data_IF_012245746903
#
_entry.id   IF_012245746903
#
_cell.length_a   1.000
_cell.length_b   1.000
_cell.length_c   1.000
_cell.angle_alpha   90.00
_cell.angle_beta   90.00
_cell.angle_gamma   90.00
#
_symmetry.space_group_name_H-M   'P 1'
#
loop_
_entity.id
_entity.type
_entity.pdbx_description
1 polymer ?
#
# COMPACT_ATOMS: atom_id res chain seq x y z
N UNK A 1 -55.46 15.84 49.25
CA UNK A 1 -55.14 15.30 48.01
C UNK A 1 -54.36 15.96 47.06
N UNK A 2 -52.60 15.29 47.31
CA UNK A 2 -51.26 15.43 47.32
C UNK A 2 -50.84 14.86 45.98
N UNK A 3 -50.70 15.20 44.96
CA UNK A 3 -50.24 14.35 43.49
C UNK A 3 -48.96 14.63 43.76
N UNK A 4 -48.27 13.29 43.72
CA UNK A 4 -46.69 12.76 43.77
C UNK A 4 -46.50 12.35 42.04
N UNK A 5 -46.02 13.64 41.60
CA UNK A 5 -45.16 13.50 40.21
C UNK A 5 -44.06 12.34 40.59
N UNK A 6 -43.90 11.32 40.23
CA UNK A 6 -42.87 10.56 39.57
C UNK A 6 -42.26 11.11 38.14
N UNK A 7 -41.29 11.90 38.60
CA UNK A 7 -40.19 11.79 37.63
C UNK A 7 -39.53 10.31 37.42
N UNK A 8 -40.00 10.06 35.83
CA UNK A 8 -39.04 8.84 35.38
C UNK A 8 -37.94 9.61 34.96
N UNK A 9 -36.73 9.15 35.55
CA UNK A 9 -35.21 9.32 35.32
C UNK A 9 -34.98 8.08 34.17
N UNK A 10 -35.16 8.33 32.85
CA UNK A 10 -34.14 7.70 31.66
C UNK A 10 -32.55 7.91 31.85
N UNK A 11 -32.66 6.98 32.66
CA UNK A 11 -30.58 7.05 32.39
C UNK A 11 -30.56 6.53 30.87
N UNK A 12 -29.47 7.34 30.02
CA UNK A 12 -29.34 7.03 28.70
C UNK A 12 -27.52 6.29 29.09
N UNK A 13 -27.58 5.37 29.56
CA UNK A 13 -25.89 4.33 29.32
C UNK A 13 -25.69 4.61 27.86
N UNK A 14 -25.11 5.57 27.23
CA UNK A 14 -24.22 6.05 26.66
C UNK A 14 -22.63 4.94 26.26
N UNK A 15 -23.44 3.60 26.04
CA UNK A 15 -22.32 2.43 25.80
C UNK A 15 -21.54 2.91 24.33
N UNK A 16 -20.37 3.60 24.99
CA UNK A 16 -19.39 3.60 24.23
C UNK A 16 -19.04 2.16 23.37
N UNK A 17 -19.60 1.48 22.55
CA UNK A 17 -18.96 -0.11 21.89
C UNK A 17 -17.17 0.45 22.14
N UNK A 18 -16.54 -0.10 22.59
CA UNK A 18 -14.98 0.15 22.25
C UNK A 18 -14.59 -0.89 21.20
N UNK A 19 -14.14 -0.37 20.56
CA UNK A 19 -13.67 -0.96 19.01
C UNK A 19 -12.73 -2.56 19.45
N UNK A 20 -13.53 -3.51 18.73
CA UNK A 20 -13.12 -4.75 18.57
C UNK A 20 -11.33 -4.81 18.50
N UNK A 21 -10.32 -5.86 19.40
CA UNK A 21 -9.02 -5.38 19.28
C UNK A 21 -8.98 -6.68 18.17
N UNK A 22 -8.06 -6.05 16.83
CA UNK A 22 -7.39 -6.90 15.88
C UNK A 22 -6.60 -7.74 16.55
N UNK A 23 -6.50 -9.28 15.91
CA UNK A 23 -5.29 -10.30 16.42
C UNK A 23 -4.34 -9.13 15.50
N UNK A 24 -3.06 -9.65 15.96
CA UNK A 24 -2.00 -9.40 15.07
C UNK A 24 -1.03 -10.34 15.31
N UNK A 25 0.44 -10.47 14.40
CA UNK A 25 1.09 -11.23 14.67
C UNK A 25 2.54 -10.88 12.87
N UNK A 26 3.28 -11.69 12.93
CA UNK A 26 4.34 -11.55 11.41
C UNK A 26 4.28 -12.68 10.96
N UNK A 27 4.43 -12.50 9.28
CA UNK A 27 4.65 -13.79 9.00
C UNK A 27 6.14 -13.32 8.01
N UNK A 28 6.86 -14.16 8.21
CA UNK A 28 8.33 -14.72 7.78
C UNK A 28 7.81 -14.84 5.89
N UNK A 29 8.83 -14.47 5.41
CA UNK A 29 8.93 -14.01 3.78
C UNK A 29 10.44 -14.26 3.24
N UNK A 30 10.66 -14.30 2.43
CA UNK A 30 11.80 -14.54 2.22
C UNK A 30 12.64 -13.56 1.79
N UNK A 31 13.91 -13.40 2.25
CA UNK A 31 14.73 -11.75 2.12
C UNK A 31 15.25 -11.49 0.69
N UNK A 32 15.29 -12.58 0.19
CA UNK A 32 15.54 -12.62 -1.44
C UNK A 32 14.38 -12.77 -2.11
N UNK A 33 13.53 -12.40 -3.16
CA UNK A 33 12.33 -12.58 -3.60
C UNK A 33 12.22 -13.40 -5.31
N UNK A 34 11.98 -14.31 -5.52
CA UNK A 34 12.21 -14.55 -6.79
C UNK A 34 12.19 -13.95 -8.08
N UNK A 35 11.38 -12.25 -8.09
CA UNK A 35 10.89 -11.57 -9.15
C UNK A 35 11.81 -10.68 -9.42
N UNK A 36 12.87 -10.69 -8.04
CA UNK A 36 13.50 -9.33 -7.94
C UNK A 36 14.67 -9.46 -8.91
N UNK A 37 15.14 -8.28 -9.35
CA UNK A 37 16.31 -7.95 -10.19
C UNK A 37 17.24 -8.64 -9.75
N UNK A 38 17.90 -9.21 -9.61
CA UNK A 38 19.10 -9.53 -8.26
C UNK A 38 19.94 -8.77 -8.90
N UNK A 39 20.13 -7.61 -8.41
CA UNK A 39 21.74 -7.22 -8.88
C UNK A 39 22.80 -8.55 -8.24
N UNK A 40 24.05 -8.21 -8.90
CA UNK A 40 25.16 -9.66 -9.06
C UNK A 40 25.48 -9.35 -7.64
N UNK A 41 24.77 -9.94 -6.65
CA UNK A 41 25.40 -10.10 -5.44
C UNK A 41 26.13 -11.70 -4.94
N UNK A 42 27.32 -11.67 -4.82
CA UNK A 42 27.71 -12.81 -4.31
C UNK A 42 27.38 -13.54 -3.10
N UNK A 43 27.36 -12.71 -2.51
CA UNK A 43 27.03 -12.65 -0.91
C UNK A 43 25.56 -13.17 -0.63
N UNK A 44 25.58 -14.28 0.43
CA UNK A 44 24.00 -14.59 0.99
C UNK A 44 23.83 -13.44 1.92
N UNK A 45 21.67 -13.60 2.26
CA UNK A 45 21.53 -12.36 3.03
C UNK A 45 22.25 -12.77 4.33
N UNK A 46 22.37 -11.95 5.17
CA UNK A 46 22.49 -12.21 6.98
C UNK A 46 21.38 -13.17 7.40
N UNK A 47 19.95 -12.60 6.98
CA UNK A 47 19.06 -13.25 7.00
C UNK A 47 18.56 -13.86 6.12
N UNK A 48 18.00 -15.09 6.53
CA UNK A 48 17.12 -15.88 4.88
C UNK A 48 15.94 -15.11 5.01
N UNK A 49 15.12 -14.87 6.40
CA UNK A 49 14.10 -14.71 6.30
C UNK A 49 13.57 -12.69 6.59
N UNK A 50 12.68 -12.07 6.37
CA UNK A 50 12.22 -10.89 6.70
C UNK A 50 10.75 -11.75 7.16
N UNK A 51 10.68 -10.49 8.87
CA UNK A 51 9.23 -10.32 8.73
C UNK A 51 8.07 -9.36 8.79
N UNK A 52 7.03 -9.90 8.23
CA UNK A 52 6.07 -8.68 8.03
C UNK A 52 5.01 -8.64 9.35
N UNK A 53 4.86 -7.17 9.93
CA UNK A 53 3.82 -7.05 10.83
C UNK A 53 2.42 -7.05 9.73
N UNK A 54 1.42 -7.68 10.94
CA UNK A 54 -0.02 -7.55 10.14
C UNK A 54 -0.82 -7.50 11.27
N UNK A 55 -1.98 -7.15 10.70
CA UNK A 55 -3.54 -7.16 12.05
C UNK A 55 -4.03 -7.37 11.43
N UNK A 56 -5.46 -8.53 11.96
CA UNK A 56 -6.45 -9.57 10.99
C UNK A 56 -7.50 -8.74 11.96
N UNK A 57 -8.68 -8.97 11.69
CA UNK A 57 -10.16 -8.63 11.89
C UNK A 57 -11.49 -9.23 11.44
N UNK A 58 -12.71 -9.81 11.58
CA UNK A 58 -12.92 -10.17 10.53
C UNK A 58 -13.41 -11.43 10.36
N UNK A 59 -14.53 -11.61 10.01
CA UNK A 59 -14.37 -13.44 9.21
C UNK A 59 -15.10 -13.26 7.78
N UNK A 60 -15.01 -14.25 6.94
CA UNK A 60 -15.03 -14.55 5.91
C UNK A 60 -14.26 -14.30 4.48
N UNK A 61 -14.59 -14.07 3.57
CA UNK A 61 -13.50 -13.97 2.29
C UNK A 61 -12.47 -12.87 2.99
N UNK A 62 -11.29 -13.01 2.92
CA UNK A 62 -10.19 -12.49 2.86
C UNK A 62 -10.68 -10.84 1.92
N UNK A 63 -10.03 -9.76 2.52
CA UNK A 63 -9.51 -8.27 2.63
C UNK A 63 -8.30 -8.38 2.79
N UNK A 64 -7.47 -7.89 1.59
CA UNK A 64 -5.56 -7.12 2.13
C UNK A 64 -5.90 -6.07 1.91
N UNK A 65 -4.79 -5.28 2.63
CA UNK A 65 -4.93 -3.81 3.09
C UNK A 65 -3.67 -3.42 2.53
N UNK A 66 -3.32 -2.95 1.86
CA UNK A 66 -1.96 -2.41 1.66
C UNK A 66 -1.69 -0.74 1.45
N UNK A 67 -1.03 -0.36 1.99
CA UNK A 67 -0.54 1.26 2.38
C UNK A 67 0.13 1.58 1.62
N UNK A 68 0.13 3.11 1.70
CA UNK A 68 0.89 3.93 1.04
C UNK A 68 2.43 4.62 1.26
N UNK A 69 3.52 4.55 0.44
CA UNK A 69 4.84 5.11 1.05
C UNK A 69 4.47 6.18 2.17
N UNK A 70 5.40 6.17 3.05
CA UNK A 70 5.32 7.30 3.71
C UNK A 70 4.89 6.65 5.39
N UNK A 71 3.92 5.96 5.38
CA UNK A 71 2.96 5.74 6.70
C UNK A 71 2.81 4.00 6.72
N UNK A 72 2.18 3.21 7.27
CA UNK A 72 1.80 1.94 8.08
C UNK A 72 0.27 1.71 7.49
N UNK A 73 0.14 0.19 8.00
CA UNK A 73 -1.28 0.09 8.07
C UNK A 73 -2.21 0.54 8.82
N UNK A 74 -1.94 1.36 9.99
CA UNK A 74 -2.87 1.93 10.41
C UNK A 74 -3.47 3.43 9.89
N UNK A 75 -3.20 3.59 8.50
CA UNK A 75 -3.69 4.45 7.45
C UNK A 75 -5.42 4.30 7.08
N UNK A 76 -5.42 2.94 7.26
CA UNK A 76 -6.52 1.97 7.04
C UNK A 76 -7.19 1.93 8.21
N UNK A 77 -7.15 2.68 9.49
CA UNK A 77 -7.61 2.56 10.64
C UNK A 77 -9.75 2.43 10.24
N UNK A 78 -9.87 3.43 9.60
CA UNK A 78 -11.36 3.39 9.28
C UNK A 78 -12.33 2.63 8.02
N UNK A 79 -11.51 2.30 7.15
CA UNK A 79 -11.65 1.03 6.52
C UNK A 79 -11.76 0.14 6.70
N UNK A 80 -10.63 -0.31 7.93
CA UNK A 80 -10.37 -2.00 8.16
C UNK A 80 -11.64 -2.13 9.39
N UNK A 81 -11.63 -1.50 10.04
CA UNK A 81 -13.16 -1.93 11.12
C UNK A 81 -14.65 -1.59 10.57
N UNK A 82 -14.46 -1.07 9.18
CA UNK A 82 -15.79 -1.24 8.56
C UNK A 82 -15.96 -2.13 7.97
N UNK A 83 -15.27 -3.17 7.34
CA UNK A 83 -15.34 -3.91 5.93
C UNK A 83 -14.79 -5.55 7.27
N UNK A 84 -14.56 -5.15 7.99
CA UNK A 84 -14.49 -6.30 9.21
C UNK A 84 -15.59 -6.47 9.75
N UNK A 85 -16.56 -5.83 9.26
CA UNK A 85 -18.30 -6.43 10.05
C UNK A 85 -18.53 -7.30 8.74
N UNK A 86 -18.00 -7.51 7.21
CA UNK A 86 -18.61 -8.59 6.33
C UNK A 86 -17.61 -9.56 6.13
N UNK A 87 -16.65 -9.24 6.19
CA UNK A 87 -15.22 -9.48 5.48
C UNK A 87 -13.38 -9.92 6.79
N UNK A 88 -13.20 -10.60 6.52
CA UNK A 88 -11.89 -11.28 6.96
C UNK A 88 -10.85 -10.36 6.47
N UNK A 89 -10.55 -9.30 6.92
CA UNK A 89 -10.08 -8.18 7.00
C UNK A 89 -8.47 -8.17 7.41
N UNK A 90 -7.01 -7.90 6.63
CA UNK A 90 -5.71 -8.15 6.75
C UNK A 90 -5.20 -7.05 6.76
N UNK A 91 -4.42 -6.15 7.07
CA UNK A 91 -3.79 -4.92 7.11
C UNK A 91 -2.35 -5.08 7.04
N UNK A 92 -1.19 -5.06 6.41
CA UNK A 92 0.23 -5.20 7.02
C UNK A 92 0.97 -4.26 6.49
N UNK A 93 2.11 -4.27 7.72
CA UNK A 93 3.30 -2.72 6.69
C UNK A 93 4.36 -3.65 6.01
N UNK A 94 4.24 -3.20 4.81
CA UNK A 94 5.12 -3.50 3.76
C UNK A 94 6.69 -3.19 3.95
N UNK A 95 7.09 -4.30 3.67
CA UNK A 95 8.96 -4.14 4.23
C UNK A 95 9.66 -2.80 4.16
N UNK A 96 10.37 -2.88 5.19
CA UNK A 96 10.89 -1.51 5.09
C UNK A 96 9.57 0.01 5.57
N UNK A 97 8.82 -0.38 6.41
CA UNK A 97 7.64 0.08 6.90
C UNK A 97 7.21 0.10 8.58
N UNK A 98 6.98 1.27 8.76
CA UNK A 98 6.13 0.43 10.78
C UNK A 98 6.88 -0.87 11.18
N UNK A 99 5.82 -1.64 12.20
CA UNK A 99 6.87 -3.00 12.05
C UNK A 99 7.67 -3.67 11.66
N UNK A 100 7.26 -3.55 10.00
CA UNK A 100 7.92 -4.82 9.63
C UNK A 100 9.21 -4.66 9.38
N UNK A 101 10.04 -5.91 9.10
CA UNK A 101 11.52 -5.77 8.97
C UNK A 101 11.96 -4.66 7.65
N UNK A 102 13.08 -4.12 8.04
CA UNK A 102 14.22 -2.90 7.29
C UNK A 102 14.16 -3.89 5.97
N UNK A 103 14.41 -3.84 4.34
CA UNK A 103 15.10 -4.30 3.84
C UNK A 103 16.59 -4.72 4.01
N UNK A 104 17.27 -6.02 4.02
CA UNK A 104 18.81 -5.97 3.95
C UNK A 104 19.40 -5.40 2.51
N UNK A 105 20.45 -4.32 3.33
CA UNK A 105 21.76 -3.87 2.29
C UNK A 105 22.07 -5.14 1.21
N UNK A 106 22.23 -4.74 0.40
CA UNK A 106 22.62 -5.17 -1.04
C UNK A 106 21.63 -6.46 -1.36
N UNK A 107 20.42 -6.50 -1.05
CA UNK A 107 19.32 -7.87 -1.58
C UNK A 107 17.90 -7.14 -1.82
N UNK A 108 17.76 -7.68 -3.25
CA UNK A 108 16.62 -7.31 -3.90
C UNK A 108 15.15 -8.29 -3.45
N UNK A 109 14.38 -7.40 -3.36
CA UNK A 109 13.35 -7.75 -3.17
C UNK A 109 12.17 -7.19 -4.09
N UNK A 110 11.03 -7.54 -4.25
CA UNK A 110 10.00 -7.23 -4.58
C UNK A 110 8.46 -7.19 -3.89
N UNK A 111 7.45 -6.00 -3.40
CA UNK A 111 6.76 -6.03 -2.82
C UNK A 111 5.64 -7.05 -3.35
N UNK A 112 5.45 -7.49 -4.37
CA UNK A 112 4.04 -7.66 -4.69
C UNK A 112 4.71 -9.47 -4.47
N UNK A 113 6.35 -9.77 -4.75
CA UNK A 113 6.24 -11.20 -4.29
C UNK A 113 6.14 -11.51 -2.72
N UNK A 114 6.47 -10.43 -2.12
CA UNK A 114 6.17 -10.49 -0.31
C UNK A 114 5.09 -10.59 -0.48
N UNK A 115 3.92 -9.53 -0.94
CA UNK A 115 2.50 -10.09 -1.38
C UNK A 115 2.12 -11.61 -0.78
N UNK A 116 2.75 -12.14 -2.26
CA UNK A 116 2.38 -13.60 -2.56
C UNK A 116 2.72 -14.53 -1.21
N UNK A 117 4.56 -14.40 -0.93
CA UNK A 117 4.67 -15.45 0.39
C UNK A 117 4.17 -14.88 1.97
N UNK A 118 3.62 -13.66 1.79
CA UNK A 118 2.64 -13.43 2.85
C UNK A 118 0.98 -13.82 3.07
N UNK A 119 0.49 -13.99 1.93
CA UNK A 119 -0.63 -15.17 1.23
C UNK A 119 -0.35 -16.33 1.62
N UNK A 120 0.75 -16.84 1.56
CA UNK A 120 0.92 -18.41 1.57
C UNK A 120 1.01 -18.56 3.07
N UNK A 121 2.42 -17.81 3.98
CA UNK A 121 2.06 -17.65 5.30
C UNK A 121 0.66 -17.89 6.41
N UNK A 122 -0.57 -16.59 5.14
CA UNK A 122 -1.81 -17.06 6.13
C UNK A 122 -2.47 -17.83 5.78
N UNK A 123 -2.04 -18.56 4.37
CA UNK A 123 -2.91 -20.11 3.87
C UNK A 123 -3.83 -19.39 2.90
N UNK A 124 -3.74 -18.63 2.54
CA UNK A 124 -4.64 -17.41 1.67
C UNK A 124 -4.51 -17.60 0.48
N UNK A 125 -4.96 -18.79 -0.64
CA UNK A 125 -5.08 -18.70 -2.03
C UNK A 125 -5.66 -17.42 -2.72
N UNK A 126 -6.54 -16.83 -2.13
CA UNK A 126 -7.07 -15.44 -3.57
C UNK A 126 -7.56 -14.62 -2.07
N UNK A 127 -7.83 -13.31 -2.43
CA UNK A 127 -7.97 -12.36 -1.99
C UNK A 127 -8.63 -11.17 -2.84
N UNK A 128 -9.55 -10.33 -1.82
CA UNK A 128 -9.98 -9.26 -2.75
C UNK A 128 -9.06 -8.17 -2.46
N UNK A 129 -8.49 -7.29 -2.85
CA UNK A 129 -6.93 -6.66 -2.52
C UNK A 129 -7.22 -4.99 -2.70
N UNK A 130 -6.76 -4.25 -1.44
CA UNK A 130 -6.64 -2.85 -2.07
C UNK A 130 -5.72 -1.88 -1.32
N UNK A 131 -5.18 -1.61 -1.92
CA UNK A 131 -3.94 -0.60 -2.26
C UNK A 131 -3.88 1.00 -2.58
N UNK A 132 -2.94 1.85 -1.80
CA UNK A 132 -2.91 2.92 -2.09
C UNK A 132 -1.77 3.50 -2.09
N UNK A 133 -1.43 4.47 -3.56
CA UNK A 133 -0.07 4.55 -3.61
C UNK A 133 0.63 3.58 -4.27
N UNK A 134 2.00 3.76 -3.29
CA UNK A 134 2.82 2.41 -3.24
C UNK A 134 2.17 1.09 -3.32
N UNK A 135 0.95 0.94 -2.07
CA UNK A 135 0.38 -0.44 -2.11
C UNK A 135 -0.32 -0.26 -3.42
N UNK A 136 -0.98 0.77 -4.04
CA UNK A 136 -1.64 0.57 -5.64
C UNK A 136 -0.55 0.13 -6.69
N UNK A 137 0.68 0.70 -6.64
CA UNK A 137 1.69 0.16 -7.17
C UNK A 137 2.03 -1.43 -7.14
N UNK A 138 2.30 -1.64 -6.02
CA UNK A 138 2.26 -3.04 -5.46
C UNK A 138 1.31 -3.98 -6.15
N UNK A 139 0.13 -3.55 -6.21
CA UNK A 139 -1.60 -4.50 -6.25
C UNK A 139 -1.11 -4.31 -7.80
N UNK A 140 -0.58 -2.97 -8.86
CA UNK A 140 -0.32 -3.00 -10.15
C UNK A 140 0.51 -4.00 -10.74
N UNK A 141 1.65 -4.51 -10.26
CA UNK A 141 2.76 -5.48 -10.32
C UNK A 141 2.32 -7.10 -9.47
N UNK A 142 1.23 -7.19 -8.89
CA UNK A 142 0.64 -8.54 -8.19
C UNK A 142 -0.48 -9.01 -9.24
N UNK A 143 -1.12 -8.28 -9.89
CA UNK A 143 -1.98 -8.55 -10.68
C UNK A 143 -1.56 -8.74 -12.40
N UNK A 144 -0.65 -7.88 -12.35
CA UNK A 144 0.74 -8.50 -13.39
C UNK A 144 1.16 -9.76 -13.35
N UNK A 145 1.89 -10.25 -11.88
CA UNK A 145 2.25 -11.54 -11.86
C UNK A 145 1.72 -12.44 -11.29
N UNK A 146 0.45 -12.54 -10.73
CA UNK A 146 -0.20 -13.56 -9.69
C UNK A 146 -1.84 -13.15 -10.29
N UNK A 147 -1.91 -13.07 -11.83
CA UNK A 147 -3.65 -12.74 -11.26
C UNK A 147 -4.60 -13.93 -10.87
N UNK A 148 -3.90 -15.04 -10.86
CA UNK A 148 -5.08 -16.41 -10.10
C UNK A 148 -4.99 -16.48 -8.74
N UNK A 149 -4.60 -15.20 -7.80
CA UNK A 149 -4.30 -14.75 -6.88
C UNK A 149 -5.21 -13.99 -6.15
N UNK A 150 -5.66 -13.49 -7.40
CA UNK A 150 -6.73 -12.19 -7.14
C UNK A 150 -8.54 -12.53 -7.44
N UNK A 151 -8.88 -11.98 -6.06
CA UNK A 151 -10.54 -12.14 -6.84
C UNK A 151 -10.85 -10.71 -7.18
N UNK A 152 -10.68 -9.56 -6.71
CA UNK A 152 -10.84 -8.17 -7.15
C UNK A 152 -9.61 -7.65 -6.81
N UNK A 153 -9.14 -6.39 -7.34
CA UNK A 153 -8.27 -5.32 -7.03
C UNK A 153 -9.01 -3.88 -6.79
N UNK A 154 -9.19 -3.14 -5.72
CA UNK A 154 -9.52 -1.98 -5.37
C UNK A 154 -7.95 -1.40 -5.41
N UNK A 155 -7.45 0.03 -6.69
CA UNK A 155 -6.19 0.40 -6.35
C UNK A 155 -6.55 2.44 -6.60
N UNK A 156 -6.03 2.78 -5.80
CA UNK A 156 -6.20 4.05 -5.44
C UNK A 156 -4.60 4.91 -5.45
N UNK A 157 -4.97 6.07 -6.30
CA UNK A 157 -3.72 7.02 -5.74
C UNK A 157 -2.16 6.24 -6.46
N UNK A 158 -2.65 4.77 -7.48
CA UNK A 158 -1.37 3.60 -7.65
C UNK A 158 -0.78 4.99 -8.79
N UNK A 159 0.64 3.90 -9.03
CA UNK A 159 0.65 4.35 -10.84
C UNK A 159 1.63 2.31 -11.46
N UNK A 160 1.89 2.36 -12.38
CA UNK A 160 2.05 1.64 -12.75
C UNK A 160 3.35 1.56 -13.14
N UNK A 161 4.21 0.44 -13.19
CA UNK A 161 5.64 -0.11 -12.83
C UNK A 161 5.92 -0.09 -14.45
N UNK A 162 7.02 1.15 -14.94
CA UNK A 162 7.15 1.14 -16.40
C UNK A 162 8.68 1.30 -16.75
N UNK A 163 9.41 -0.06 -16.04
CA UNK A 163 10.37 0.36 -16.00
C UNK A 163 11.20 -0.57 -17.64
N UNK A 164 12.06 -0.21 -18.14
CA UNK A 164 12.68 -0.59 -19.17
C UNK A 164 13.04 -2.08 -19.08
N UNK A 165 12.25 -3.09 -19.95
CA UNK A 165 12.96 -4.41 -20.17
C UNK A 165 13.91 -4.78 -20.16
N UNK A 166 14.70 -4.96 -19.12
CA UNK A 166 16.65 -4.69 -18.77
C UNK A 166 16.63 -6.39 -18.96
N UNK A 167 16.29 -7.39 -19.17
CA UNK A 167 16.11 -8.91 -19.26
C UNK A 167 17.14 -9.00 -20.54
N UNK A 168 17.15 -8.32 -21.97
CA UNK A 168 17.82 -8.47 -22.90
C UNK A 168 19.07 -7.51 -22.85
N UNK A 169 19.25 -6.65 -21.96
CA UNK A 169 20.41 -5.80 -22.39
C UNK A 169 21.65 -6.31 -22.01
N UNK A 170 22.78 -6.28 -22.48
CA UNK A 170 24.05 -6.52 -22.56
C UNK A 170 24.54 -6.43 -20.87
N UNK A 171 25.06 -7.32 -20.22
CA UNK A 171 25.51 -7.45 -18.88
C UNK A 171 26.21 -6.15 -18.62
N UNK A 172 27.28 -5.71 -19.76
CA UNK A 172 27.94 -4.30 -19.47
C UNK A 172 26.82 -3.08 -19.28
N UNK A 173 26.24 -2.88 -19.89
CA UNK A 173 24.89 -2.25 -19.94
C UNK A 173 23.99 -2.04 -18.50
N UNK A 174 24.31 -2.91 -18.54
CA UNK A 174 23.16 -3.13 -17.01
C UNK A 174 24.02 -2.82 -15.64
N UNK A 175 25.61 -3.04 -15.71
CA UNK A 175 26.70 -2.61 -14.61
C UNK A 175 26.46 -1.23 -14.90
N UNK A 176 27.07 -0.91 -16.15
CA UNK A 176 26.90 0.95 -15.99
C UNK A 176 25.53 1.51 -15.41
N UNK A 177 24.57 0.89 -16.42
CA UNK A 177 23.29 1.46 -15.78
C UNK A 177 23.29 1.80 -13.99
N UNK A 178 23.14 0.58 -13.41
CA UNK A 178 23.07 0.36 -11.80
C UNK A 178 24.36 0.91 -10.89
N UNK A 179 25.66 1.05 -11.73
CA UNK A 179 26.51 1.99 -10.94
C UNK A 179 26.19 3.53 -11.15
N UNK A 180 25.86 3.76 -12.27
CA UNK A 180 24.95 5.06 -12.62
C UNK A 180 24.22 5.70 -11.20
N UNK A 181 23.10 4.76 -11.80
CA UNK A 181 21.79 4.78 -10.58
C UNK A 181 22.32 4.90 -8.83
N UNK A 182 23.41 3.78 -8.52
CA UNK A 182 23.91 3.86 -7.29
C UNK A 182 24.67 5.07 -6.62
N UNK A 183 25.24 5.28 -7.93
CA UNK A 183 25.59 6.64 -7.41
C UNK A 183 25.42 8.19 -7.39
N UNK A 184 24.20 7.96 -8.29
CA UNK A 184 22.59 9.48 -7.84
C UNK A 184 22.18 9.17 -7.04
N UNK A 185 21.40 7.96 -6.53
CA UNK A 185 21.18 7.73 -4.79
C UNK A 185 21.81 8.02 -3.78
N UNK A 186 23.73 7.78 -4.00
CA UNK A 186 24.36 8.27 -2.88
C UNK A 186 24.69 9.60 -3.02
N UNK A 187 24.23 10.37 -3.91
CA UNK A 187 24.33 11.77 -3.70
C UNK A 187 22.87 12.18 -3.19
N UNK A 188 22.29 12.14 -3.51
CA UNK A 188 20.82 11.76 -2.68
C UNK A 188 20.85 11.77 -1.50
N UNK A 189 21.18 10.79 -0.74
CA UNK A 189 21.32 10.30 0.64
C UNK A 189 22.13 11.12 1.30
N UNK A 190 23.18 11.68 0.60
CA UNK A 190 24.17 12.28 0.75
C UNK A 190 23.61 13.76 1.29
N UNK A 191 22.70 14.13 -0.01
CA UNK A 191 22.38 15.39 0.82
C UNK A 191 21.32 15.45 1.25
N UNK A 192 20.49 14.05 1.72
CA UNK A 192 19.52 14.29 2.88
C UNK A 192 19.82 14.41 4.14
N UNK A 193 20.78 13.39 4.29
CA UNK A 193 21.96 13.50 5.26
C UNK A 193 22.20 14.69 5.58
N UNK A 194 22.49 16.01 5.03
CA UNK A 194 23.05 17.61 5.55
C UNK A 194 21.69 18.05 5.72
N UNK A 195 20.24 18.07 5.06
CA UNK A 195 19.20 18.73 5.33
C UNK A 195 18.50 18.33 6.74
N UNK A 196 18.83 17.01 7.44
CA UNK A 196 18.13 16.23 8.44
C UNK A 196 16.97 15.85 7.94
N UNK A 197 16.26 14.77 8.92
CA UNK A 197 15.60 14.08 8.94
C UNK A 197 14.22 14.89 9.35
N UNK A 198 14.23 15.91 10.60
CA UNK A 198 13.35 16.84 10.55
C UNK A 198 12.90 17.49 9.36
N UNK A 199 13.37 18.19 8.78
CA UNK A 199 13.45 18.88 7.62
C UNK A 199 12.96 18.61 7.08
N UNK A 200 13.55 17.19 6.32
CA UNK A 200 12.87 16.43 5.38
C UNK A 200 11.28 15.64 5.46
N UNK A 201 11.17 15.52 6.59
CA UNK A 201 9.71 15.34 7.33
C UNK A 201 8.45 15.77 7.03
N UNK A 202 8.83 17.31 7.77
CA UNK A 202 8.50 18.74 7.57
C UNK A 202 8.22 18.93 5.89
N UNK A 203 8.76 19.03 4.95
CA UNK A 203 8.53 19.13 3.86
C UNK A 203 8.15 18.40 3.26
N UNK A 204 8.06 16.76 3.42
CA UNK A 204 7.21 16.03 3.25
C UNK A 204 5.64 15.93 3.42
N UNK A 205 5.45 16.78 5.25
CA UNK A 205 4.17 16.92 5.58
C UNK A 205 3.56 17.69 5.09
N UNK A 206 4.39 18.72 4.74
CA UNK A 206 4.12 20.22 3.47
C UNK A 206 3.11 19.53 1.92
N UNK A 207 4.30 18.38 1.32
CA UNK A 207 3.60 17.79 0.17
C UNK A 207 2.61 16.91 0.47
N UNK A 208 2.51 16.16 1.28
CA UNK A 208 1.38 15.79 1.27
C UNK A 208 -0.20 16.06 1.45
N UNK A 209 0.14 17.11 1.99
CA UNK A 209 -0.88 18.33 2.15
C UNK A 209 -1.19 18.93 0.91
N UNK A 210 -0.54 18.89 0.05
CA UNK A 210 -0.75 20.03 -1.53
C UNK A 210 -1.47 18.91 -2.01
N UNK A 211 -1.27 17.65 -2.01
CA UNK A 211 -2.31 16.40 -2.66
C UNK A 211 -3.70 15.79 -2.08
N UNK A 212 -3.69 16.28 -0.90
CA UNK A 212 -5.16 16.02 -0.62
C UNK A 212 -6.47 16.51 -0.69
N UNK A 213 -7.20 16.17 -0.47
CA UNK A 213 -8.21 17.05 -1.07
C UNK A 213 -9.31 18.10 0.37
N UNK A 214 -10.57 18.15 0.25
CA UNK A 214 -10.94 19.46 1.08
C UNK A 214 -11.22 18.23 2.65
N UNK A 215 -10.65 17.12 3.16
CA UNK A 215 -11.04 16.48 3.96
C UNK A 215 -9.77 16.24 5.05
N UNK A 216 -8.37 17.04 4.14
CA UNK A 216 -7.07 17.23 4.77
C UNK A 216 -7.18 17.34 6.61
N UNK A 217 -7.93 18.37 7.14
CA UNK A 217 -8.10 18.50 8.25
C UNK A 217 -8.60 17.54 9.13
N UNK A 218 -9.56 16.88 8.64
CA UNK A 218 -9.42 15.18 9.34
C UNK A 218 -8.23 14.40 9.51
N UNK A 219 -8.12 14.31 8.47
CA UNK A 219 -6.58 13.20 8.91
C UNK A 219 -5.17 13.62 8.92
N UNK A 220 -5.18 15.14 8.67
CA UNK A 220 -3.55 15.28 9.32
C UNK A 220 -3.06 15.05 10.63
N UNK A 221 -3.73 14.61 11.91
CA UNK A 221 -3.22 14.56 12.84
C UNK A 221 -2.33 12.52 12.92
N UNK A 222 -3.19 11.79 12.07
CA UNK A 222 -2.90 10.87 12.06
C UNK A 222 -2.04 10.71 10.79
N UNK A 223 -2.10 11.01 9.72
CA UNK A 223 -0.90 11.14 8.65
C UNK A 223 0.31 11.85 9.23
N UNK A 224 0.68 12.68 9.76
CA UNK A 224 1.60 13.19 10.45
C UNK A 224 2.33 12.88 11.42
N UNK A 225 1.34 11.85 12.15
CA UNK A 225 2.02 11.03 13.19
C UNK A 225 2.76 10.03 12.75
N UNK A 226 2.21 9.32 11.58
CA UNK A 226 2.61 8.39 10.70
C UNK A 226 3.98 8.42 10.33
N UNK A 227 3.94 9.77 9.60
CA UNK A 227 5.20 10.39 8.94
C UNK A 227 6.38 10.70 9.65
N UNK A 228 6.01 10.96 10.90
CA UNK A 228 7.26 11.09 12.00
C UNK A 228 7.60 9.82 12.87
N UNK A 229 6.98 8.75 13.25
CA UNK A 229 7.02 7.22 13.16
C UNK A 229 7.64 6.52 12.05
N UNK A 230 7.50 6.86 10.72
CA UNK A 230 8.59 6.07 9.56
C UNK A 230 9.32 6.42 9.28
N UNK A 231 10.47 5.28 9.40
CA UNK A 231 11.92 5.14 9.48
C UNK A 231 12.96 6.36 8.30
N UNK A 232 12.17 5.88 7.16
CA UNK A 232 12.87 7.01 6.23
C UNK A 232 13.69 6.28 5.39
N UNK A 233 13.58 4.92 5.54
CA UNK A 233 14.86 4.12 5.14
C UNK A 233 14.99 4.12 3.78
N UNK A 234 14.16 4.04 2.78
CA UNK A 234 14.09 4.86 1.71
C UNK A 234 15.14 6.17 1.06
N UNK A 235 15.02 7.46 2.28
CA UNK A 235 15.80 8.27 2.10
C UNK A 235 17.31 8.20 2.53
N UNK A 236 17.47 6.85 3.40
CA UNK A 236 18.92 6.95 3.94
C UNK A 236 19.66 5.73 3.39
N UNK A 237 19.15 4.85 2.43
CA UNK A 237 19.83 3.91 1.66
C UNK A 237 20.02 3.76 0.26
N UNK A 238 20.92 4.14 -0.60
CA UNK A 238 21.40 4.73 -1.90
C UNK A 238 21.14 2.83 -2.52
N UNK A 239 21.06 1.79 -1.60
CA UNK A 239 20.41 0.53 -2.34
C UNK A 239 19.18 0.19 -2.14
N UNK A 240 18.23 1.51 -2.23
CA UNK A 240 17.11 0.88 -1.95
C UNK A 240 15.90 0.66 -2.77
N UNK A 241 16.23 0.37 -4.01
CA UNK A 241 15.58 0.25 -5.36
C UNK A 241 14.89 -1.19 -5.16
N UNK A 242 14.17 -1.62 -4.02
CA UNK A 242 13.17 -2.80 -3.54
C UNK A 242 11.96 -2.77 -4.39
N UNK A 243 11.90 -1.73 -5.28
CA UNK A 243 10.62 -1.19 -6.03
C UNK A 243 11.10 -1.32 -7.71
N UNK A 244 11.80 -2.63 -8.42
CA UNK A 244 12.56 -3.03 -8.97
C UNK A 244 10.69 -3.58 -9.61
N UNK A 245 9.83 -2.99 -9.91
CA UNK A 245 8.29 -3.22 -9.70
C UNK A 245 8.23 -4.39 -11.46
N UNK A 246 7.88 -5.50 -11.38
CA UNK A 246 7.77 -6.35 -12.90
C UNK A 246 7.38 -5.38 -13.39
N UNK A 247 7.65 -5.28 -14.96
CA UNK A 247 7.47 -4.54 -16.03
C UNK A 247 5.88 -4.59 -16.17
N UNK A 248 4.85 -4.45 -15.10
CA UNK A 248 3.57 -4.33 -15.12
C UNK A 248 2.61 -4.12 -16.25
N UNK A 249 3.29 -2.91 -17.12
CA UNK A 249 2.54 -2.55 -18.33
C UNK A 249 2.88 -3.66 -19.54
N UNK A 250 3.65 -4.10 -19.42
CA UNK A 250 4.28 -5.03 -20.83
C UNK A 250 3.49 -6.36 -19.79
N UNK A 251 3.92 -6.66 -18.89
CA UNK A 251 3.03 -8.25 -18.66
C UNK A 251 1.42 -8.25 -19.03
N UNK A 252 0.40 -6.74 -18.75
CA UNK A 252 -0.45 -7.04 -18.17
C UNK A 252 -1.30 -6.35 -20.15
N UNK A 253 0.07 -6.04 -20.88
CA UNK A 253 -0.70 -5.62 -22.04
C UNK A 253 -0.90 -7.31 -23.14
N UNK A 254 0.25 -8.03 -22.37
CA UNK A 254 0.32 -9.37 -22.79
C UNK A 254 -0.60 -10.54 -22.26
N UNK A 255 -1.08 -10.30 -21.06
CA UNK A 255 -2.48 -11.15 -20.26
C UNK A 255 -3.33 -11.54 -21.15
N UNK A 256 -4.52 -12.29 -21.47
CA UNK A 256 -5.31 -12.72 -22.02
C UNK A 256 -6.71 -12.33 -21.71
N UNK A 257 -6.55 -12.49 -19.90
CA UNK A 257 -7.44 -12.53 -18.93
C UNK A 257 -7.03 -11.68 -18.15
N UNK A 258 -7.74 -10.74 -16.98
CA UNK A 258 -7.79 -10.12 -15.73
C UNK A 258 -8.43 -10.13 -14.96
N UNK A 259 -8.08 -10.30 -13.72
CA UNK A 259 -8.98 -10.13 -12.84
C UNK A 259 -9.54 -8.96 -12.32
N UNK A 260 -10.59 -8.70 -12.24
CA UNK A 260 -11.72 -7.42 -11.91
C UNK A 260 -10.58 -6.58 -10.82
N UNK A 261 -10.76 -5.24 -11.97
CA UNK A 261 -9.78 -4.04 -10.64
C UNK A 261 -10.69 -2.36 -11.46
N UNK A 262 -10.75 -2.12 -9.96
CA UNK A 262 -12.01 -0.95 -9.37
C UNK A 262 -10.29 -0.05 -9.08
N UNK A 263 -10.48 1.27 -10.34
CA UNK A 263 -9.75 2.36 -10.09
C UNK A 263 -10.38 3.74 -9.11
N UNK A 264 -10.01 3.78 -7.94
CA UNK A 264 -10.93 4.84 -6.74
C UNK A 264 -9.67 6.33 -7.14
N UNK A 265 -10.13 7.05 -7.86
CA UNK A 265 -9.66 8.56 -7.84
C UNK A 265 -10.32 9.42 -7.13
N UNK A 266 -9.26 9.83 -6.16
CA UNK A 266 -9.73 11.03 -5.58
C UNK A 266 -9.36 12.48 -6.84
N UNK A 267 -10.61 13.36 -6.99
CA UNK A 267 -11.26 14.69 -7.58
C UNK A 267 -10.00 15.69 -7.43
N UNK A 268 -9.13 15.88 -6.39
CA UNK A 268 -8.27 16.88 -6.15
C UNK A 268 -6.49 15.82 -5.25
N UNK A 269 -6.37 14.59 -6.04
CA UNK A 269 -5.23 13.89 -6.68
C UNK A 269 -4.28 14.42 -7.73
N UNK A 270 -3.20 14.12 -7.74
CA UNK A 270 -2.32 15.11 -8.37
C UNK A 270 -2.49 14.70 -10.24
N UNK A 271 -2.43 15.29 -10.92
CA UNK A 271 -2.47 14.62 -12.45
C UNK A 271 -1.49 14.08 -13.00
N UNK A 272 -0.05 13.52 -12.53
CA UNK A 272 0.61 12.37 -12.15
C UNK A 272 -0.02 10.51 -12.04
N UNK A 273 -0.62 10.74 -11.23
CA UNK A 273 -1.25 9.89 -10.16
C UNK A 273 -2.70 9.28 -11.53
N UNK A 274 -3.42 10.29 -11.80
CA UNK A 274 -4.97 10.56 -12.10
C UNK A 274 -4.45 9.41 -14.04
N UNK A 275 -3.09 9.89 -14.47
CA UNK A 275 -3.03 9.58 -15.38
C UNK A 275 -2.13 8.57 -15.57
N UNK A 276 -1.59 7.91 -14.82
CA UNK A 276 -1.15 6.48 -14.54
C UNK A 276 -2.20 5.53 -14.07
N UNK A 277 -3.21 6.47 -13.31
CA UNK A 277 -3.99 5.03 -13.00
C UNK A 277 -5.16 4.81 -14.52
N UNK A 278 -5.18 5.67 -15.12
CA UNK A 278 -6.00 5.97 -16.64
C UNK A 278 -5.21 4.79 -17.32
N UNK A 279 -4.20 5.19 -17.65
CA UNK A 279 -3.11 3.99 -18.44
C UNK A 279 -2.96 2.86 -18.03
N UNK A 280 -3.02 2.02 -16.44
CA UNK A 280 -2.96 0.90 -15.91
C UNK A 280 -4.46 0.53 -15.99
N UNK A 281 -5.96 1.02 -16.30
CA UNK A 281 -6.97 0.44 -16.34
C UNK A 281 -7.66 0.68 -17.91
N UNK A 282 -6.88 1.31 -18.93
CA UNK A 282 -6.50 1.04 -20.41
C UNK A 282 -5.90 -0.28 -20.48
N UNK A 283 -4.75 -1.15 -19.81
CA UNK A 283 -4.25 -2.43 -19.90
C UNK A 283 -5.56 -3.74 -19.51
N UNK A 284 -6.01 -3.28 -18.28
CA UNK A 284 -6.98 -4.02 -17.39
C UNK A 284 -8.16 -4.17 -18.34
N UNK A 285 -8.76 -5.56 -19.04
CA UNK A 285 -10.07 -5.83 -19.97
C UNK A 285 -10.93 -5.22 -18.95
N UNK A 286 -11.12 -6.22 -17.76
CA UNK A 286 -12.48 -6.04 -16.63
C UNK A 286 -12.06 -4.79 -15.46
N UNK A 287 -11.64 -3.55 -15.90
CA UNK A 287 -11.73 -2.42 -15.12
C UNK A 287 -12.68 -1.21 -15.03
N UNK A 288 -12.65 -0.63 -13.86
CA UNK A 288 -13.78 0.18 -14.21
C UNK A 288 -13.17 1.65 -13.06
N UNK A 289 -13.63 2.70 -13.80
CA UNK A 289 -12.54 3.78 -12.98
C UNK A 289 -13.73 4.87 -12.33
N UNK A 290 -13.80 4.95 -10.84
CA UNK A 290 -14.76 5.76 -10.21
C UNK A 290 -13.89 6.65 -9.64
N UNK A 291 -14.97 8.19 -9.70
CA UNK A 291 -13.96 9.45 -9.03
C UNK A 291 -14.66 9.36 -7.42
N UNK A 292 -13.22 9.52 -6.64
CA UNK A 292 -14.09 9.93 -4.95
C UNK A 292 -14.16 11.72 -4.93
N UNK A 293 -15.19 12.56 -4.87
CA UNK A 293 -15.36 13.68 -4.70
C UNK A 293 -14.93 14.31 -3.20
N UNK A 294 -14.15 15.09 -3.59
CA UNK A 294 -14.12 15.93 -2.20
C UNK A 294 -12.69 15.63 -1.81
N UNK A 295 -11.91 14.20 -2.26
CA UNK A 295 -11.09 13.39 -2.16
C UNK A 295 -9.57 14.19 -2.63
N UNK A 296 -8.38 13.89 -2.19
CA UNK A 296 -7.09 13.89 -2.36
C UNK A 296 -6.50 12.94 -2.70
N UNK A 297 -5.11 12.61 -2.73
CA UNK A 297 -4.37 11.46 -2.58
C UNK A 297 -4.48 10.14 -1.69
N UNK A 298 -5.24 10.88 -0.41
CA UNK A 298 -5.98 9.53 0.71
C UNK A 298 -7.00 9.39 0.56
N UNK A 299 -7.37 8.93 -0.45
CA UNK A 299 -9.30 8.86 -0.75
C UNK A 299 -9.85 7.74 0.76
N UNK A 300 -9.13 6.75 0.67
CA UNK A 300 -9.61 5.56 2.15
C UNK A 300 -9.46 6.43 3.49
N UNK A 301 -8.51 7.34 3.84
CA UNK A 301 -8.63 7.86 5.16
C UNK A 301 -9.62 9.32 4.61
N UNK A 302 -9.20 10.16 4.00
CA UNK A 302 -10.43 11.34 3.41
C UNK A 302 -12.26 10.96 3.75
N UNK A 303 -11.96 9.93 2.84
CA UNK A 303 -13.32 9.48 2.58
C UNK A 303 -13.81 8.17 2.76
N UNK A 304 -13.89 7.45 4.28
CA UNK A 304 -13.60 5.89 4.31
C UNK A 304 -14.94 5.30 4.25
N UNK A 305 -16.20 6.10 3.85
CA UNK A 305 -17.11 5.44 3.92
C UNK A 305 -17.43 5.60 2.31
N UNK A 306 -17.29 6.36 1.39
CA UNK A 306 -17.26 6.22 -0.03
C UNK A 306 -16.31 5.08 -0.43
N UNK A 307 -15.36 5.28 0.09
CA UNK A 307 -14.34 4.35 -0.37
C UNK A 307 -14.91 2.72 0.05
N UNK A 308 -15.42 2.44 1.07
CA UNK A 308 -15.88 1.30 1.58
C UNK A 308 -17.17 0.95 0.50
N UNK A 309 -18.02 1.67 0.87
CA UNK A 309 -19.20 1.67 -0.22
C UNK A 309 -18.85 1.20 -2.05
N UNK A 310 -18.08 1.95 -2.25
CA UNK A 310 -17.67 1.96 -3.70
C UNK A 310 -17.12 0.27 -3.89
N UNK A 311 -15.95 0.11 -2.82
CA UNK A 311 -15.16 -1.68 -3.03
C UNK A 311 -16.07 -2.48 -2.87
N UNK A 312 -17.37 -2.46 -1.81
CA UNK A 312 -17.98 -3.56 -1.82
C UNK A 312 -18.79 -3.68 -2.69
N UNK A 313 -19.99 -2.81 -3.37
CA UNK A 313 -20.16 -2.82 -4.46
C UNK A 313 -19.72 -3.50 -5.70
N UNK A 314 -18.03 -3.23 -5.63
CA UNK A 314 -17.36 -3.66 -6.81
C UNK A 314 -17.56 -5.38 -6.64
N UNK A 315 -16.40 -5.41 -5.25
CA UNK A 315 -16.74 -6.92 -4.64
C UNK A 315 -17.83 -7.39 -5.28
N UNK A 316 -19.23 -7.34 -4.59
CA UNK A 316 -20.42 -7.90 -4.52
C UNK A 316 -21.08 -7.99 -6.06
N UNK A 317 -20.67 -7.49 -6.95
CA UNK A 317 -20.72 -7.00 -8.41
C UNK A 317 -20.02 -8.20 -8.96
N UNK A 318 -18.74 -8.96 -8.60
CA UNK A 318 -17.75 -10.03 -8.79
C UNK A 318 -17.29 -11.08 -8.78
#
# INVERSE_FOLDING_TARGET
MKRVRFCLLVLLVLTTACKPTPKSGYIAVPTVTKNALSGVYTLSPKHSTAKLYYEELGQGESVILLHEHSVDCRMWDDVFYKLAKKYRVIRYDLRGYGKSDMPEVGFGFLQADDLCNFMDGLGIKKAHLAGLSLGGMTLADFVALYPERVLTATITSGAISAFPDRSKAPKQLLKIYNDTIFTLKRQEVDKNMKRGMDTLKMEWKGAMKSISGKHYRSIKRELNHMIDDWHAWQWTHPETDAFIGAQADSLLSKQKTHPPVLFLIGQYDSKGSKRSMQKMAALCKESRIEMIQDAGHFTAMECPDEFVNRMERFIDAH
#
